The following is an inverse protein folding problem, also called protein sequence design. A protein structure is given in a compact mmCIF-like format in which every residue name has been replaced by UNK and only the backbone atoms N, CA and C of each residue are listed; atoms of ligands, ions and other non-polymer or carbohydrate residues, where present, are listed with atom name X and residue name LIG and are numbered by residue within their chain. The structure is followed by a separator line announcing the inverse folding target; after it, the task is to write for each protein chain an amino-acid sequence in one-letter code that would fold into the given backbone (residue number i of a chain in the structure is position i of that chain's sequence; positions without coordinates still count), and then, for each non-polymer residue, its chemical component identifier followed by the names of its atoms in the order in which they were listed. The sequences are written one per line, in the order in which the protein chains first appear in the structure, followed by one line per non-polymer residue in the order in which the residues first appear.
data_IF_771224833404
#
_entry.id   IF_771224833404
#
_cell.length_a   1.000
_cell.length_b   1.000
_cell.length_c   1.000
_cell.angle_alpha   90.00
_cell.angle_beta   90.00
_cell.angle_gamma   90.00
#
_symmetry.space_group_name_H-M   'P 1'
#
loop_
_entity.id
_entity.type
_entity.pdbx_description
1 polymer ?
#
# COMPACT_ATOMS: atom_id res chain seq x y z
N UNK A 1 1.99 24.29 15.59
CA UNK A 1 2.06 22.97 14.98
C UNK A 1 3.03 21.77 15.57
N UNK A 2 2.74 20.79 16.35
CA UNK A 2 3.68 20.16 16.75
C UNK A 2 3.72 18.88 15.53
N UNK A 3 5.11 18.53 14.69
CA UNK A 3 5.04 17.61 13.79
C UNK A 3 6.02 16.32 14.51
N UNK A 4 5.08 15.17 14.65
CA UNK A 4 5.73 14.00 15.20
C UNK A 4 6.56 13.18 14.23
N UNK A 5 7.58 13.01 14.44
CA UNK A 5 8.53 12.10 13.61
C UNK A 5 8.02 10.65 13.83
N UNK A 6 8.26 9.89 13.24
CA UNK A 6 7.81 8.61 12.88
C UNK A 6 8.25 7.65 11.75
N UNK A 7 8.13 6.39 12.49
CA UNK A 7 8.57 5.25 10.97
C UNK A 7 8.25 4.00 10.87
N UNK A 8 8.37 3.98 9.76
CA UNK A 8 7.67 2.27 9.29
C UNK A 8 7.67 1.58 8.63
N UNK A 9 8.13 0.39 9.06
CA UNK A 9 8.88 -0.45 8.28
C UNK A 9 7.95 -1.06 7.59
N UNK A 10 8.43 -1.57 6.55
CA UNK A 10 7.65 -2.48 5.46
C UNK A 10 9.03 -3.36 4.85
N UNK A 11 8.86 -4.61 4.41
CA UNK A 11 9.31 -5.32 3.82
C UNK A 11 11.02 -5.09 3.33
N UNK A 12 11.60 -4.85 4.75
CA UNK A 12 12.58 -4.76 4.63
C UNK A 12 13.42 -2.94 4.44
N UNK A 13 12.46 -2.16 4.16
CA UNK A 13 13.00 -0.94 3.93
C UNK A 13 12.28 -0.02 5.15
N UNK A 14 12.58 0.75 5.92
CA UNK A 14 12.07 2.01 6.58
C UNK A 14 11.51 3.39 5.82
N UNK A 15 10.51 3.57 6.48
CA UNK A 15 9.99 4.90 5.29
C UNK A 15 10.13 6.15 6.54
N UNK A 16 10.50 6.95 6.40
CA UNK A 16 10.47 8.12 7.80
C UNK A 16 9.70 9.32 7.10
N UNK A 17 8.61 9.38 8.27
CA UNK A 17 7.25 10.57 7.72
C UNK A 17 7.24 11.32 9.25
N UNK A 18 6.87 12.47 8.93
CA UNK A 18 6.32 13.50 9.77
C UNK A 18 4.91 13.50 9.82
N UNK A 19 3.73 13.29 11.03
CA UNK A 19 2.99 13.72 10.97
C UNK A 19 2.22 14.49 12.10
N UNK A 20 1.35 15.27 11.55
CA UNK A 20 0.40 16.91 12.33
C UNK A 20 -0.25 16.12 13.25
N UNK A 21 -0.23 16.18 14.37
CA UNK A 21 -0.88 15.94 15.22
C UNK A 21 -2.26 17.04 15.99
N UNK A 22 -1.92 17.85 15.80
CA UNK A 22 -3.05 19.29 16.04
C UNK A 22 -3.03 20.05 14.86
N UNK A 23 -3.55 19.29 13.21
CA UNK A 23 -3.73 19.62 12.41
C UNK A 23 -5.46 19.26 11.97
N UNK A 24 -6.39 20.27 11.47
CA UNK A 24 -7.72 20.08 11.02
C UNK A 24 -7.61 18.81 10.41
N UNK A 25 -6.74 18.13 9.81
CA UNK A 25 -7.10 16.67 9.43
C UNK A 25 -7.39 16.02 10.05
N UNK A 26 -8.61 14.59 9.38
CA UNK A 26 -9.11 13.89 10.25
C UNK A 26 -7.93 12.84 10.19
N UNK A 27 -8.44 12.20 11.83
CA UNK A 27 -7.40 10.56 12.11
C UNK A 27 -7.51 9.71 10.91
N UNK A 28 -8.54 9.52 10.27
CA UNK A 28 -8.85 8.87 8.64
C UNK A 28 -8.28 9.39 7.56
N UNK A 29 -7.97 10.88 7.06
CA UNK A 29 -6.48 10.90 6.25
C UNK A 29 -5.28 11.13 7.20
N UNK A 30 -4.80 11.20 8.25
CA UNK A 30 -3.84 10.79 8.65
C UNK A 30 -3.59 9.44 8.36
N UNK A 31 -4.03 8.66 8.31
CA UNK A 31 -4.12 7.42 8.02
C UNK A 31 -4.08 7.07 6.37
N UNK A 32 -4.51 7.54 5.87
CA UNK A 32 -4.65 7.70 4.25
C UNK A 32 -3.12 7.96 3.58
N UNK A 33 -2.97 9.73 4.50
CA UNK A 33 -1.11 9.57 4.38
C UNK A 33 0.15 8.71 4.58
N UNK A 34 -0.25 8.05 5.53
CA UNK A 34 0.64 6.93 5.78
C UNK A 34 0.40 6.04 4.96
N UNK A 35 -0.67 5.69 4.62
CA UNK A 35 -0.95 5.04 3.28
C UNK A 35 -0.08 4.84 2.16
N UNK A 36 -0.61 6.18 1.56
CA UNK A 36 0.33 6.94 0.66
C UNK A 36 1.41 6.96 0.27
N UNK A 37 2.18 6.63 1.58
CA UNK A 37 3.46 7.36 1.24
C UNK A 37 4.29 5.96 1.65
N UNK A 38 3.62 5.38 1.97
CA UNK A 38 4.16 3.71 1.62
C UNK A 38 4.02 2.88 0.64
N UNK A 39 2.80 3.40 0.03
CA UNK A 39 2.25 2.53 -1.51
C UNK A 39 1.40 1.72 -1.05
N UNK A 40 0.59 1.34 -0.26
CA UNK A 40 0.05 0.14 0.22
C UNK A 40 -1.65 0.58 0.46
N UNK A 41 -2.34 0.42 -0.21
CA UNK A 41 -4.00 0.77 -0.24
C UNK A 41 -4.13 0.96 1.14
N UNK A 42 -4.97 1.83 1.69
CA UNK A 42 -5.45 2.22 3.39
C UNK A 42 -6.41 1.29 3.24
N UNK A 43 -7.25 0.46 2.53
CA UNK A 43 -7.93 -1.01 2.99
C UNK A 43 -6.81 -2.13 3.31
N UNK A 44 -5.68 -2.18 2.68
CA UNK A 44 -4.88 -3.11 2.77
C UNK A 44 -3.71 -3.23 3.91
N UNK A 45 -3.56 -2.08 4.30
CA UNK A 45 -2.54 -1.21 5.32
C UNK A 45 -3.60 -2.07 6.76
N UNK A 46 -2.55 -2.74 7.55
CA UNK A 46 -2.57 -2.91 8.88
C UNK A 46 -0.73 -2.20 9.68
N UNK A 47 -0.88 -1.46 10.66
CA UNK A 47 0.15 -0.75 11.55
C UNK A 47 0.27 -1.53 12.30
N UNK A 48 1.14 -2.26 12.46
CA UNK A 48 1.51 -2.87 14.02
C UNK A 48 2.61 -1.50 15.10
N UNK A 49 2.20 -1.32 16.30
CA UNK A 49 3.14 -0.73 17.25
C UNK A 49 2.53 -0.95 18.70
N UNK A 50 3.94 -1.40 19.08
CA UNK A 50 3.60 -2.01 20.87
C UNK A 50 2.85 -3.32 20.51
N UNK A 51 2.80 -4.06 19.56
CA UNK A 51 2.29 -5.42 19.75
C UNK A 51 0.15 -5.11 19.35
N UNK A 52 -0.09 -3.74 19.46
CA UNK A 52 -1.34 -3.68 19.06
C UNK A 52 -1.71 -3.45 17.55
N UNK A 53 -2.48 -3.85 16.47
CA UNK A 53 -2.85 -4.07 15.57
C UNK A 53 -3.93 -2.16 15.07
N UNK A 54 -3.41 -1.86 14.31
CA UNK A 54 -4.24 -0.47 14.03
C UNK A 54 -4.19 -0.52 12.53
N UNK A 55 -5.44 -0.02 11.41
CA UNK A 55 -6.29 0.22 10.71
C UNK A 55 -6.95 1.26 10.61
N UNK A 56 -7.34 1.82 9.45
CA UNK A 56 -8.38 3.02 9.35
C UNK A 56 -9.29 3.22 10.07
N UNK A 57 -9.82 1.99 10.69
CA UNK A 57 -10.97 2.22 11.61
C UNK A 57 -10.44 2.46 12.83
N UNK A 58 -9.46 2.20 13.24
CA UNK A 58 -9.17 2.46 14.71
C UNK A 58 -7.82 3.18 14.65
N UNK A 59 -7.59 3.84 13.81
CA UNK A 59 -6.74 4.75 14.01
C UNK A 59 -6.56 6.17 14.99
N UNK A 60 -7.74 6.24 15.31
CA UNK A 60 -8.27 7.38 16.29
C UNK A 60 -8.07 7.04 17.68
N UNK A 61 -7.96 5.87 18.12
CA UNK A 61 -7.36 5.27 19.40
C UNK A 61 -5.90 5.52 19.63
N UNK A 62 -5.26 5.87 18.67
CA UNK A 62 -3.60 5.78 18.87
C UNK A 62 -3.47 7.71 19.23
N UNK A 63 -2.94 7.51 20.29
CA UNK A 63 -2.38 9.33 20.88
C UNK A 63 -0.83 8.90 19.80
N UNK A 64 -0.11 9.55 19.03
CA UNK A 64 0.68 9.78 18.73
C UNK A 64 1.60 10.71 19.29
N UNK A 65 2.69 9.97 19.61
CA UNK A 65 3.91 10.44 20.29
C UNK A 65 5.35 10.67 19.39
N UNK A 66 6.34 11.03 19.86
CA UNK A 66 7.97 11.47 19.01
C UNK A 66 8.05 9.64 18.72
N UNK A 67 8.79 9.53 17.75
CA UNK A 67 9.93 7.93 18.13
C UNK A 67 9.09 6.90 17.81
N UNK A 68 7.75 6.88 17.14
CA UNK A 68 7.22 5.79 17.16
C UNK A 68 7.21 5.08 15.92
N UNK A 69 7.53 3.67 16.48
CA UNK A 69 8.03 2.67 15.17
C UNK A 69 6.89 1.56 14.99
N UNK A 70 6.40 2.00 13.44
CA UNK A 70 5.43 1.07 12.92
C UNK A 70 5.97 -0.25 11.87
N UNK A 71 5.32 -1.43 12.75
CA UNK A 71 5.85 -2.49 11.65
C UNK A 71 4.28 -2.35 10.31
N UNK A 72 4.61 -2.15 9.28
CA UNK A 72 3.30 -2.29 8.27
C UNK A 72 3.12 -3.63 7.86
N UNK A 73 1.76 -4.08 7.62
CA UNK A 73 1.67 -5.15 6.73
C UNK A 73 0.66 -4.58 5.99
N UNK A 74 0.60 -5.46 4.68
CA UNK A 74 -0.01 -4.93 3.53
C UNK A 74 0.80 -5.39 2.31
N UNK A 75 -0.25 -5.32 1.15
CA UNK A 75 0.43 -4.95 -0.38
C UNK A 75 0.61 -3.64 -1.03
N UNK A 76 1.79 -3.84 -1.54
CA UNK A 76 2.06 -2.40 -2.05
C UNK A 76 1.33 -2.65 -3.44
N UNK A 77 0.60 -1.89 -3.98
CA UNK A 77 0.38 -1.96 -5.43
C UNK A 77 1.52 -1.89 -6.42
N UNK A 78 1.44 -2.74 -7.26
CA UNK A 78 2.63 -2.55 -8.60
C UNK A 78 2.53 -1.68 -9.11
N UNK A 79 3.55 -0.89 -9.53
CA UNK A 79 3.92 0.10 -10.31
C UNK A 79 3.01 -0.40 -11.92
N UNK A 80 2.41 0.71 -12.43
CA UNK A 80 1.77 0.63 -13.56
C UNK A 80 1.76 1.32 -14.49
N UNK A 81 2.70 2.17 -14.43
CA UNK A 81 4.14 2.95 -15.36
C UNK A 81 4.06 2.04 -16.68
N UNK A 82 3.67 2.98 -17.70
CA UNK A 82 4.01 2.79 -19.33
C UNK A 82 2.92 1.36 -19.32
N UNK A 83 2.06 0.94 -18.69
CA UNK A 83 0.89 -0.41 -18.86
C UNK A 83 -0.16 0.12 -19.15
N UNK A 84 -0.86 -0.51 -20.09
CA UNK A 84 -2.07 0.28 -20.62
C UNK A 84 -3.15 -0.47 -19.52
N UNK A 85 -4.28 0.30 -18.89
CA UNK A 85 -5.23 -0.48 -18.14
C UNK A 85 -5.64 -1.50 -18.95
N UNK A 86 -6.32 -1.35 -19.83
CA UNK A 86 -7.09 -2.37 -20.82
C UNK A 86 -6.19 -3.51 -20.76
N UNK A 87 -5.14 -3.52 -20.81
CA UNK A 87 -4.57 -4.85 -21.20
C UNK A 87 -5.10 -5.79 -19.08
N UNK A 88 -4.21 -4.69 -18.75
CA UNK A 88 -4.50 -5.56 -17.18
C UNK A 88 -6.02 -5.91 -17.11
N UNK A 89 -7.01 -5.10 -17.26
CA UNK A 89 -8.55 -5.69 -17.15
C UNK A 89 -8.85 -6.88 -18.24
N UNK A 90 -8.22 -6.71 -18.88
CA UNK A 90 -8.42 -8.07 -19.97
C UNK A 90 -7.68 -9.06 -19.36
N UNK A 91 -6.32 -9.08 -18.92
CA UNK A 91 -5.63 -10.16 -18.11
C UNK A 91 -6.47 -10.48 -16.77
N UNK A 92 -7.18 -9.68 -16.05
CA UNK A 92 -8.08 -9.84 -14.21
C UNK A 92 -9.04 -10.71 -14.96
N UNK A 93 -9.86 -9.89 -16.03
CA UNK A 93 -11.25 -10.95 -16.65
C UNK A 93 -10.77 -11.94 -17.06
N UNK A 94 -9.84 -12.10 -17.82
CA UNK A 94 -9.56 -13.07 -18.69
C UNK A 94 -9.44 -14.61 -17.51
N UNK A 95 -8.76 -14.17 -16.44
CA UNK A 95 -7.53 -15.52 -15.76
C UNK A 95 -8.17 -15.83 -14.22
N UNK A 96 -9.04 -14.20 -13.93
CA UNK A 96 -9.17 -13.98 -12.79
C UNK A 96 -8.52 -13.97 -11.73
N UNK A 97 -7.48 -13.24 -12.35
CA UNK A 97 -6.43 -12.78 -11.12
C UNK A 97 -6.46 -11.37 -10.89
N UNK A 98 -6.10 -11.32 -9.19
CA UNK A 98 -6.00 -9.65 -8.58
C UNK A 98 -4.77 -8.63 -9.87
N UNK A 99 -5.13 -7.88 -9.83
CA UNK A 99 -4.05 -6.67 -10.42
C UNK A 99 -2.86 -6.79 -10.35
N UNK A 100 -2.37 -6.70 -9.21
CA UNK A 100 -0.59 -6.93 -8.94
C UNK A 100 -0.29 -8.30 -10.04
N UNK A 101 -1.19 -9.37 -10.09
CA UNK A 101 -0.93 -10.36 -10.37
C UNK A 101 -0.46 -9.90 -12.10
N UNK A 102 -1.73 -9.34 -12.78
CA UNK A 102 -1.91 -8.92 -13.84
C UNK A 102 -0.71 -8.11 -14.01
N UNK A 103 -0.66 -6.62 -13.05
CA UNK A 103 0.42 -5.93 -14.02
C UNK A 103 2.15 -6.73 -13.89
N UNK A 104 2.24 -7.58 -12.77
CA UNK A 104 3.59 -8.34 -12.77
C UNK A 104 3.60 -9.16 -14.24
N UNK A 105 2.73 -9.88 -14.65
CA UNK A 105 3.05 -10.63 -16.09
C UNK A 105 3.25 -9.57 -17.42
N UNK A 106 3.03 -8.39 -17.63
CA UNK A 106 2.50 -7.62 -18.20
C UNK A 106 3.95 -6.78 -18.13
N UNK A 107 4.68 -6.67 -17.00
CA UNK A 107 5.93 -6.51 -16.73
C UNK A 107 7.28 -7.57 -17.59
N UNK A 108 6.77 -8.65 -16.94
CA UNK A 108 7.81 -9.98 -17.38
C UNK A 108 7.19 -9.64 -19.08
N UNK A 109 6.39 -10.05 -19.36
CA UNK A 109 5.25 -9.85 -20.97
C UNK A 109 5.37 -8.85 -21.51
N UNK A 110 5.46 -7.85 -22.28
CA UNK A 110 4.67 -6.30 -22.46
C UNK A 110 3.78 -6.93 -23.69
N UNK A 111 3.78 -8.19 -24.14
CA UNK A 111 2.25 -8.53 -24.90
C UNK A 111 1.37 -9.19 -24.08
N UNK A 112 0.30 -8.89 -24.26
CA UNK A 112 -0.83 -8.99 -23.72
C UNK A 112 -1.45 -10.58 -23.90
N UNK A 113 -1.19 -10.76 -24.74
CA UNK A 113 -1.63 -12.48 -25.26
C UNK A 113 -0.51 -13.44 -24.78
N UNK A 114 0.98 -12.99 -24.69
CA UNK A 114 2.01 -14.01 -24.50
C UNK A 114 2.06 -13.74 -22.30
N UNK A 115 1.85 -12.71 -22.03
CA UNK A 115 1.11 -12.51 -20.61
C UNK A 115 0.04 -13.55 -20.28
N UNK A 116 -1.15 -13.77 -21.15
CA UNK A 116 -2.35 -14.85 -20.98
C UNK A 116 -1.54 -15.93 -20.56
N UNK A 117 -0.55 -16.48 -22.06
CA UNK A 117 0.02 -17.19 -21.82
C UNK A 117 0.86 -17.95 -20.75
N UNK A 118 2.04 -16.66 -20.21
CA UNK A 118 2.27 -17.33 -19.27
C UNK A 118 1.31 -17.96 -18.05
N UNK A 119 0.56 -16.78 -17.68
CA UNK A 119 -0.10 -17.20 -16.62
C UNK A 119 -0.97 -18.17 -16.36
N UNK A 120 -1.78 -18.55 -17.61
CA UNK A 120 -2.25 -20.02 -18.06
C UNK A 120 -1.41 -20.96 -18.01
N UNK A 121 -0.24 -21.37 -18.11
CA UNK A 121 0.56 -22.31 -17.97
C UNK A 121 1.12 -22.73 -16.73
N UNK A 122 0.99 -21.49 -15.66
CA UNK A 122 1.54 -22.11 -14.41
C UNK A 122 0.51 -22.28 -13.64
#
# INVERSE_FOLDING_TARGET
MTSIPISIKYGGTTYHMHLDNQSDISKSEQFNLIANHIHIPSDRLKLIYKGKRYTKENWHDLSLISNMNFLSIGEQNEDETNIDTKDIECIMHQLKVDRNTAVRSLKLHPNTIDAILYLGNK
#
